data_IF_951494884627
#
_entry.id   IF_951494884627
#
_cell.length_a   1.000
_cell.length_b   1.000
_cell.length_c   1.000
_cell.angle_alpha   90.00
_cell.angle_beta   90.00
_cell.angle_gamma   90.00
#
_symmetry.space_group_name_H-M   'P 1'
#
loop_
_entity.id
_entity.type
_entity.pdbx_description
1 polymer ?
#
# COMPACT_ATOMS: atom_id res chain seq x y z
N UNK A 1 2.76 2.26 -4.45
CA UNK A 1 3.70 2.90 -3.93
C UNK A 1 3.42 4.98 -2.95
N UNK A 2 3.61 5.60 -3.28
CA UNK A 2 3.45 6.85 -3.27
C UNK A 2 2.26 6.93 -2.15
N UNK A 3 1.00 6.65 -3.01
CA UNK A 3 -0.96 6.60 -2.12
C UNK A 3 -0.49 5.87 -1.12
N UNK A 4 -0.17 4.56 -0.96
CA UNK A 4 0.04 3.91 0.28
C UNK A 4 0.87 4.80 1.62
N UNK A 5 2.18 5.40 1.01
CA UNK A 5 3.13 5.42 1.97
C UNK A 5 3.13 6.56 2.39
N UNK A 6 2.62 7.76 1.58
CA UNK A 6 2.78 8.91 1.77
C UNK A 6 1.92 9.23 2.73
N UNK A 7 0.69 8.78 3.34
CA UNK A 7 -0.09 8.82 4.57
C UNK A 7 0.83 8.55 5.62
N UNK A 8 1.63 7.85 6.19
CA UNK A 8 2.43 7.53 7.04
C UNK A 8 3.54 8.58 7.34
N UNK A 9 4.25 8.74 6.05
CA UNK A 9 5.59 9.59 6.07
C UNK A 9 5.26 10.79 6.47
N UNK A 10 3.33 11.42 5.87
CA UNK A 10 3.09 12.68 6.11
C UNK A 10 2.47 12.86 7.94
N UNK A 11 1.50 11.43 8.78
CA UNK A 11 1.77 11.45 10.07
C UNK A 11 3.16 11.49 10.77
N UNK A 12 4.18 11.06 10.19
CA UNK A 12 5.86 10.81 11.15
C UNK A 12 5.99 12.63 10.96
N UNK A 13 6.15 13.24 9.77
CA UNK A 13 6.33 14.63 9.96
C UNK A 13 5.67 15.60 10.76
N UNK A 14 3.81 15.31 11.21
CA UNK A 14 2.98 16.14 11.91
C UNK A 14 3.76 15.65 13.01
N UNK A 15 4.35 14.55 13.69
CA UNK A 15 4.68 14.62 14.98
C UNK A 15 5.72 14.74 15.33
N UNK A 16 6.67 15.10 14.75
CA UNK A 16 8.02 15.77 14.74
C UNK A 16 7.90 17.23 14.75
N UNK A 17 6.87 18.01 14.16
CA UNK A 17 6.68 19.40 13.94
C UNK A 17 5.35 19.99 14.73
N UNK A 18 4.28 18.93 15.31
CA UNK A 18 2.94 19.54 16.37
C UNK A 18 3.33 18.30 17.03
N UNK A 19 3.23 18.89 18.53
CA UNK A 19 2.46 18.59 19.54
C UNK A 19 1.11 17.89 19.42
N UNK A 20 0.26 17.28 18.23
CA UNK A 20 -0.46 16.46 17.76
C UNK A 20 -0.66 15.47 18.30
N UNK A 21 -1.52 15.02 19.34
CA UNK A 21 -2.01 14.02 20.09
C UNK A 21 -2.36 13.18 18.81
N UNK A 22 -1.69 12.73 17.66
CA UNK A 22 -1.83 11.46 16.77
C UNK A 22 -2.18 10.28 17.71
N UNK A 23 -3.97 9.51 17.20
CA UNK A 23 -4.09 8.14 17.94
C UNK A 23 -3.11 7.06 17.34
N UNK A 24 -2.78 6.66 18.21
CA UNK A 24 -2.06 5.77 17.66
C UNK A 24 -2.98 3.98 16.90
N UNK A 25 -4.46 4.60 16.71
CA UNK A 25 -4.94 3.93 15.99
C UNK A 25 -4.81 4.65 14.79
N UNK A 26 -4.60 5.76 14.24
CA UNK A 26 -3.94 6.40 12.96
C UNK A 26 -3.15 5.80 12.53
N UNK A 27 -2.25 5.49 13.61
CA UNK A 27 -0.39 5.26 12.82
C UNK A 27 -0.81 3.78 12.47
N UNK A 28 -1.50 3.09 13.25
CA UNK A 28 -1.40 1.58 12.94
C UNK A 28 -2.47 1.43 11.46
N UNK A 29 -3.22 2.26 11.29
CA UNK A 29 -4.15 2.22 10.04
C UNK A 29 -2.97 2.98 9.22
N UNK A 30 -1.97 4.14 9.05
CA UNK A 30 -1.77 4.16 7.53
C UNK A 30 -0.60 3.23 7.33
N UNK A 31 0.10 2.74 8.86
CA UNK A 31 1.09 1.61 8.85
C UNK A 31 0.73 0.34 7.59
N UNK A 32 -0.68 -0.15 7.98
CA UNK A 32 -1.21 -1.11 7.59
C UNK A 32 -1.48 -0.80 5.92
N UNK A 33 -1.80 0.68 5.65
CA UNK A 33 -2.17 0.58 4.21
C UNK A 33 -1.02 0.97 3.52
N UNK A 34 0.63 1.44 3.99
CA UNK A 34 2.07 1.01 3.74
C UNK A 34 2.24 -0.61 3.33
N UNK A 35 1.52 -1.86 4.26
CA UNK A 35 1.42 -3.25 3.51
C UNK A 35 0.67 -3.54 2.43
N UNK A 36 -0.43 -2.73 2.73
CA UNK A 36 -0.95 -2.88 1.27
C UNK A 36 -1.03 -3.05 -0.13
N UNK A 37 -0.09 -2.08 0.13
CA UNK A 37 1.16 -1.96 -1.45
C UNK A 37 1.63 -3.05 -1.77
N UNK A 38 2.02 -4.05 -1.55
CA UNK A 38 2.74 -4.87 -1.58
C UNK A 38 1.89 -5.78 -2.38
N UNK A 39 0.51 -6.27 -1.71
CA UNK A 39 -0.78 -6.64 -2.19
C UNK A 39 -1.15 -5.89 -3.29
N UNK A 40 -1.62 -5.19 -3.76
CA UNK A 40 -1.98 -4.28 -4.87
C UNK A 40 -1.01 -4.56 -6.24
N UNK A 41 0.68 -4.67 -5.90
CA UNK A 41 1.50 -5.01 -6.66
C UNK A 41 0.74 -5.61 -8.24
N UNK A 42 0.54 -7.05 -7.81
CA UNK A 42 -0.22 -8.05 -8.42
C UNK A 42 -1.21 -7.90 -9.34
N UNK A 43 -2.17 -6.87 -8.33
CA UNK A 43 -3.35 -6.66 -9.61
C UNK A 43 -2.69 -5.32 -10.40
N UNK A 44 -2.07 -4.26 -9.95
CA UNK A 44 -1.39 -3.90 -11.05
C UNK A 44 -1.13 -4.48 -12.13
N UNK A 45 -0.09 -5.39 -11.73
CA UNK A 45 0.66 -5.96 -12.87
C UNK A 45 -0.61 -7.11 -13.90
N UNK A 46 -1.85 -7.43 -13.31
CA UNK A 46 -2.86 -8.54 -13.96
C UNK A 46 -3.41 -7.47 -14.92
N UNK A 47 -3.79 -6.21 -14.13
CA UNK A 47 -4.72 -5.24 -14.74
C UNK A 47 -4.02 -4.67 -16.29
N UNK A 48 -2.70 -4.57 -15.79
CA UNK A 48 -2.34 -3.48 -17.23
C UNK A 48 -1.23 -4.11 -17.61
N UNK A 49 -0.43 -4.99 -17.65
CA UNK A 49 -0.22 -5.74 -18.61
C UNK A 49 -0.65 -7.58 -18.63
N UNK A 50 -0.84 -7.69 -20.26
CA UNK A 50 -1.18 -8.74 -20.83
C UNK A 50 -0.96 -10.21 -20.64
N UNK A 51 0.53 -9.66 -20.66
CA UNK A 51 1.43 -11.26 -20.81
C UNK A 51 1.60 -11.94 -19.44
N UNK A 52 1.70 -10.74 -17.91
CA UNK A 52 1.54 -10.95 -16.72
C UNK A 52 0.09 -11.72 -16.51
N UNK A 53 -0.98 -11.05 -16.59
CA UNK A 53 -2.33 -11.64 -16.69
C UNK A 53 -2.35 -13.43 -17.50
N UNK A 54 -1.86 -13.21 -18.57
CA UNK A 54 -1.97 -14.72 -19.23
C UNK A 54 -1.54 -15.66 -18.33
N UNK A 55 0.01 -15.72 -17.71
CA UNK A 55 0.56 -16.69 -16.93
C UNK A 55 -0.12 -16.83 -15.75
N UNK A 56 -0.73 -15.77 -15.31
CA UNK A 56 -1.16 -15.98 -13.75
C UNK A 56 -2.69 -16.95 -13.93
N UNK A 57 -3.71 -16.53 -15.23
CA UNK A 57 -4.44 -17.30 -15.66
C UNK A 57 -3.87 -18.73 -15.99
N UNK A 58 -3.08 -19.09 -16.38
CA UNK A 58 -2.60 -20.15 -16.63
C UNK A 58 -1.94 -21.09 -15.57
N UNK A 59 -1.56 -20.62 -14.51
CA UNK A 59 -0.95 -21.06 -13.54
C UNK A 59 -2.06 -21.67 -12.58
N UNK A 60 -3.55 -20.17 -12.38
CA UNK A 60 -4.70 -21.01 -11.78
C UNK A 60 -5.48 -21.63 -12.34
N UNK A 61 -5.65 -22.07 -13.71
CA UNK A 61 -6.20 -23.03 -14.55
C UNK A 61 -4.86 -24.06 -15.33
N UNK A 62 -4.73 -24.88 -14.41
CA UNK A 62 -4.10 -26.31 -14.38
C UNK A 62 -4.82 -26.51 -16.14
#
# INVERSE_FOLDING_TARGET
>A
FIICWLPFFITHILNIHCDCNIPPVVYSAFTWLGYVNSAVNPIIYTTFNIEFRKAFLKILHC
#
